data_IF_744378202070
#
_entry.id   IF_744378202070
#
_cell.length_a   1.000
_cell.length_b   1.000
_cell.length_c   1.000
_cell.angle_alpha   90.00
_cell.angle_beta   90.00
_cell.angle_gamma   90.00
#
_symmetry.space_group_name_H-M   'P 1'
#
loop_
_entity.id
_entity.type
_entity.pdbx_description
1 polymer ?
#
# COMPACT_ATOMS: atom_id res chain seq x y z
N UNK A 1 -29.66 -23.05 52.98
CA UNK A 1 -29.03 -22.86 51.57
C UNK A 1 -28.00 -21.86 51.79
N UNK A 2 -26.78 -21.80 52.15
CA UNK A 2 -26.22 -20.58 51.98
C UNK A 2 -25.40 -20.15 51.14
N UNK A 3 -26.28 -18.87 50.66
CA UNK A 3 -25.88 -18.37 49.70
C UNK A 3 -24.80 -17.52 49.81
N UNK A 4 -23.14 -17.84 49.44
CA UNK A 4 -22.38 -17.37 49.17
C UNK A 4 -22.25 -16.26 48.55
N UNK A 5 -22.54 -15.36 48.27
CA UNK A 5 -22.13 -14.16 47.33
C UNK A 5 -20.80 -13.22 47.31
N UNK A 6 -20.71 -13.27 46.19
CA UNK A 6 -18.90 -12.52 45.99
C UNK A 6 -18.66 -11.50 46.58
N UNK A 7 -17.36 -11.50 47.05
CA UNK A 7 -16.99 -10.00 48.23
C UNK A 7 -17.21 -8.93 47.40
N UNK A 8 -16.83 -8.07 47.72
CA UNK A 8 -15.93 -6.38 47.16
C UNK A 8 -14.55 -6.96 46.65
N UNK A 9 -14.05 -7.05 47.19
CA UNK A 9 -12.57 -7.53 47.31
C UNK A 9 -12.52 -8.77 46.16
N UNK A 10 -12.97 -10.16 45.88
CA UNK A 10 -12.83 -10.80 45.00
C UNK A 10 -12.83 -9.96 43.83
N UNK A 11 -14.16 -9.29 43.64
CA UNK A 11 -14.70 -8.26 42.10
C UNK A 11 -13.78 -7.63 41.92
N UNK A 12 -12.78 -6.86 42.50
CA UNK A 12 -11.79 -5.89 42.46
C UNK A 12 -10.71 -6.94 41.58
N UNK A 13 -10.18 -7.91 42.47
CA UNK A 13 -9.29 -8.38 42.22
C UNK A 13 -9.14 -8.84 40.80
N UNK A 14 -10.46 -9.54 39.91
CA UNK A 14 -11.23 -10.13 38.98
C UNK A 14 -10.76 -8.92 37.83
N UNK A 15 -11.33 -7.22 38.01
CA UNK A 15 -11.20 -6.56 37.24
C UNK A 15 -9.35 -6.71 37.05
N UNK A 16 -9.07 -6.25 38.13
CA UNK A 16 -7.47 -6.02 37.93
C UNK A 16 -7.21 -6.75 36.95
N UNK A 17 -6.77 -7.99 37.40
CA UNK A 17 -6.31 -9.16 36.17
C UNK A 17 -6.87 -9.00 34.65
N UNK A 18 -7.98 -8.95 34.74
CA UNK A 18 -9.08 -8.70 33.18
C UNK A 18 -8.30 -7.58 32.43
N UNK A 19 -8.20 -6.37 33.46
CA UNK A 19 -7.54 -5.19 31.81
C UNK A 19 -6.06 -5.25 32.15
N UNK A 20 -5.13 -6.04 32.81
CA UNK A 20 -3.85 -6.33 32.21
C UNK A 20 -3.87 -7.34 31.08
N UNK A 21 -4.83 -8.05 31.01
CA UNK A 21 -4.34 -9.39 29.61
C UNK A 21 -5.31 -8.32 28.65
N UNK A 22 -6.26 -8.29 28.60
CA UNK A 22 -6.56 -6.77 27.77
C UNK A 22 -5.93 -6.06 27.53
N UNK A 23 -5.10 -5.63 28.08
CA UNK A 23 -3.96 -4.34 27.46
C UNK A 23 -2.76 -5.18 26.76
N UNK A 24 -2.35 -6.34 27.53
CA UNK A 24 -1.34 -6.84 26.24
C UNK A 24 -2.28 -7.82 24.82
N UNK A 25 -3.53 -8.49 25.31
CA UNK A 25 -3.77 -8.47 24.05
C UNK A 25 -3.75 -7.51 22.98
N UNK A 26 -4.55 -6.59 23.53
CA UNK A 26 -4.81 -5.39 22.43
C UNK A 26 -3.83 -4.59 21.31
N UNK A 27 -2.35 -4.58 21.90
CA UNK A 27 -1.30 -4.20 21.68
C UNK A 27 -0.61 -5.04 20.49
N UNK A 28 -0.53 -6.68 21.12
CA UNK A 28 -0.79 -7.61 19.97
C UNK A 28 -1.27 -7.68 18.86
N UNK A 29 -2.46 -7.50 18.54
CA UNK A 29 -3.68 -7.35 17.84
C UNK A 29 -3.09 -6.31 17.02
N UNK A 30 -2.99 -5.06 16.95
CA UNK A 30 -2.82 -4.00 16.74
C UNK A 30 -1.42 -3.97 15.63
N UNK A 31 -0.39 -4.80 16.27
CA UNK A 31 0.71 -4.98 15.65
C UNK A 31 0.91 -5.60 14.45
N UNK A 32 -0.25 -6.66 14.99
CA UNK A 32 -0.37 -7.77 13.24
C UNK A 32 -1.11 -6.66 12.38
N UNK A 33 -1.97 -6.33 12.74
CA UNK A 33 -2.99 -5.45 11.83
C UNK A 33 -2.12 -4.66 11.06
N UNK A 34 -1.22 -3.91 11.72
CA UNK A 34 -0.35 -2.81 11.23
C UNK A 34 0.50 -3.57 10.31
N UNK A 35 1.41 -4.71 10.69
CA UNK A 35 2.03 -5.65 9.76
C UNK A 35 1.17 -6.09 8.35
N UNK A 36 0.16 -6.71 8.31
CA UNK A 36 -0.79 -7.04 7.45
C UNK A 36 -1.06 -5.81 6.52
N UNK A 37 -1.64 -4.58 7.10
CA UNK A 37 -1.71 -3.73 5.95
C UNK A 37 -0.79 -3.40 5.37
N UNK A 38 0.88 -3.27 6.23
CA UNK A 38 1.93 -2.68 5.04
C UNK A 38 2.21 -3.94 4.08
N UNK A 39 2.04 -5.34 4.43
CA UNK A 39 1.83 -6.31 3.30
C UNK A 39 0.82 -6.07 2.29
N UNK A 40 0.06 -5.84 2.20
CA UNK A 40 -0.95 -5.19 1.30
C UNK A 40 -0.58 -4.30 0.29
N UNK A 41 0.17 -3.53 0.84
CA UNK A 41 0.75 -2.36 0.38
C UNK A 41 2.40 -2.76 -0.68
N UNK A 42 2.79 -3.24 -0.01
CA UNK A 42 4.03 -4.23 -0.57
C UNK A 42 3.57 -5.41 -2.22
N UNK A 43 2.28 -5.96 -1.90
CA UNK A 43 1.99 -6.34 -2.59
C UNK A 43 1.01 -5.85 -3.46
N UNK A 44 0.57 -4.64 -3.21
CA UNK A 44 0.48 -3.88 -4.37
C UNK A 44 1.00 -3.20 -5.44
N UNK A 45 2.41 -2.96 -4.88
CA UNK A 45 3.66 -2.06 -5.21
C UNK A 45 4.04 -3.19 -6.05
N UNK A 46 4.13 -4.44 -6.04
CA UNK A 46 4.91 -5.50 -6.77
C UNK A 46 3.68 -5.90 -7.65
N UNK A 47 2.56 -5.73 -7.88
CA UNK A 47 1.46 -6.18 -8.83
C UNK A 47 1.36 -4.65 -9.52
N UNK A 48 1.30 -3.47 -9.63
CA UNK A 48 2.05 -2.29 -10.09
C UNK A 48 2.86 -2.58 -11.19
N UNK A 49 4.31 -2.98 -10.11
CA UNK A 49 5.37 -3.22 -10.91
C UNK A 49 5.34 -4.28 -12.30
N UNK A 50 5.25 -5.05 -11.99
CA UNK A 50 4.51 -5.96 -12.61
C UNK A 50 3.53 -5.66 -13.93
N UNK A 51 2.44 -5.00 -13.83
CA UNK A 51 1.98 -4.31 -14.55
C UNK A 51 2.64 -3.89 -15.28
N UNK A 52 3.68 -2.62 -14.75
CA UNK A 52 4.10 -1.47 -15.66
C UNK A 52 5.28 -2.27 -16.79
N UNK A 53 5.74 -3.50 -16.04
CA UNK A 53 7.19 -4.39 -16.95
C UNK A 53 5.93 -4.51 -18.40
N UNK A 54 4.66 -5.11 -18.23
CA UNK A 54 3.75 -5.70 -19.14
C UNK A 54 3.16 -4.26 -20.03
N UNK A 55 3.11 -3.17 -19.71
CA UNK A 55 2.84 -2.01 -20.34
C UNK A 55 4.54 -1.77 -21.39
N UNK A 56 5.22 -1.50 -20.97
CA UNK A 56 6.68 -1.31 -21.07
C UNK A 56 7.22 -2.87 -21.86
N UNK A 57 6.65 -3.12 -22.45
CA UNK A 57 7.00 -4.68 -23.12
C UNK A 57 6.01 -4.57 -24.43
N UNK A 58 4.60 -3.96 -24.07
CA UNK A 58 3.35 -3.65 -25.11
C UNK A 58 3.29 -2.35 -25.88
N UNK A 59 4.31 -1.49 -25.07
CA UNK A 59 4.35 0.22 -26.05
C UNK A 59 6.15 0.36 -25.53
N UNK A 60 6.77 -0.47 -26.42
CA UNK A 60 8.71 0.07 -26.23
C UNK A 60 8.97 1.32 -26.45
N UNK A 61 8.14 2.19 -26.84
CA UNK A 61 8.77 3.19 -27.79
C UNK A 61 7.92 4.62 -26.77
N UNK A 62 7.96 4.15 -25.74
CA UNK A 62 7.15 4.96 -24.32
C UNK A 62 8.71 5.45 -23.41
N UNK A 63 9.73 4.34 -23.94
CA UNK A 63 10.94 4.06 -23.04
C UNK A 63 11.88 5.20 -23.87
N UNK A 64 11.68 6.08 -24.17
CA UNK A 64 12.25 7.47 -25.28
C UNK A 64 13.34 8.28 -24.30
N UNK A 65 13.57 8.21 -22.89
CA UNK A 65 14.35 8.86 -22.12
C UNK A 65 15.45 8.08 -21.10
N UNK A 66 16.12 8.95 -20.30
CA UNK A 66 17.10 8.67 -19.92
C UNK A 66 16.12 8.72 -18.22
N UNK A 67 17.06 7.69 -17.52
CA UNK A 67 16.23 7.98 -16.08
C UNK A 67 17.82 7.31 -15.10
N UNK A 68 17.83 7.71 -13.69
CA UNK A 68 18.69 7.25 -12.40
C UNK A 68 17.53 6.46 -11.73
N UNK A 69 17.94 5.03 -10.99
CA UNK A 69 17.28 4.08 -10.62
C UNK A 69 18.24 3.92 -9.55
N UNK A 70 18.59 4.06 -8.14
CA UNK A 70 19.39 3.81 -7.29
C UNK A 70 20.97 4.22 -7.69
N UNK A 71 21.05 4.98 -8.09
CA UNK A 71 22.49 5.79 -8.75
C UNK A 71 22.75 4.74 -10.29
N UNK A 72 22.32 4.06 -10.81
CA UNK A 72 22.33 3.78 -11.98
C UNK A 72 21.71 4.87 -12.98
N UNK A 73 22.06 5.01 -14.28
CA UNK A 73 21.84 5.34 -15.12
C UNK A 73 21.13 4.36 -16.18
N UNK A 74 20.13 4.55 -17.03
CA UNK A 74 19.08 3.70 -18.17
C UNK A 74 19.20 4.74 -18.88
N UNK A 75 19.67 4.21 -20.29
CA UNK A 75 19.16 5.18 -21.61
C UNK A 75 17.54 4.93 -22.19
N UNK A 76 16.88 3.73 -21.30
CA UNK A 76 15.82 3.71 -22.68
C UNK A 76 15.02 3.73 -21.38
N UNK A 77 14.10 4.28 -20.63
CA UNK A 77 13.60 5.05 -19.29
C UNK A 77 12.41 5.60 -19.59
N UNK A 78 10.96 5.58 -18.69
CA UNK A 78 10.14 6.09 -18.50
C UNK A 78 9.66 6.20 -17.16
N UNK A 79 9.28 7.12 -16.80
CA UNK A 79 8.46 8.09 -15.86
C UNK A 79 7.00 7.67 -15.73
N UNK A 80 6.33 6.98 -15.36
CA UNK A 80 4.94 6.53 -15.23
C UNK A 80 4.09 6.82 -14.05
N UNK A 81 3.11 7.08 -13.87
CA UNK A 81 1.88 7.54 -12.33
C UNK A 81 1.24 6.44 -13.00
N UNK A 82 0.48 5.54 -11.80
CA UNK A 82 -0.12 4.61 -11.14
C UNK A 82 -1.75 4.78 -12.10
N UNK A 83 -2.27 5.81 -11.92
CA UNK A 83 -3.36 6.50 -12.63
C UNK A 83 -3.15 5.97 -14.48
N UNK A 84 -1.69 6.29 -15.02
CA UNK A 84 -1.87 5.56 -16.17
C UNK A 84 -1.94 4.13 -16.62
N UNK A 85 -1.41 3.48 -15.87
CA UNK A 85 -1.78 1.90 -15.82
C UNK A 85 -2.95 1.59 -16.09
N UNK A 86 -3.48 1.81 -14.88
CA UNK A 86 -5.07 1.90 -14.58
C UNK A 86 -6.05 2.06 -15.78
N UNK A 87 -5.47 3.84 -16.48
CA UNK A 87 -6.15 3.86 -17.58
C UNK A 87 -6.35 3.12 -18.78
N UNK A 88 -4.74 3.24 -18.72
CA UNK A 88 -4.63 2.26 -20.37
C UNK A 88 -5.16 0.79 -19.77
N UNK A 89 -5.75 0.44 -19.02
CA UNK A 89 -5.91 -1.32 -18.91
C UNK A 89 -4.67 -2.12 -18.39
N UNK A 90 -4.06 -1.70 -17.88
CA UNK A 90 -2.35 -2.41 -17.49
C UNK A 90 -3.00 -2.86 -16.08
N UNK A 91 -3.50 -2.27 -15.05
CA UNK A 91 -4.11 -2.71 -13.92
C UNK A 91 -5.38 -2.23 -14.01
N UNK A 92 -6.38 -3.04 -13.06
CA UNK A 92 -7.63 -3.34 -12.64
C UNK A 92 -7.69 -2.94 -10.93
N UNK A 93 -8.38 -2.19 -10.45
CA UNK A 93 -9.01 -1.70 -9.42
C UNK A 93 -10.62 -1.92 -9.30
N UNK A 94 -10.94 -2.48 -7.76
CA UNK A 94 -12.24 -2.60 -7.54
C UNK A 94 -12.38 -1.69 -6.27
N UNK A 95 -11.11 -0.91 -5.74
CA UNK A 95 -11.52 -0.01 -4.49
C UNK A 95 -12.20 1.34 -5.18
N UNK A 96 -12.94 1.78 -3.93
CA UNK A 96 -13.59 3.04 -3.72
C UNK A 96 -13.02 3.92 -2.73
N UNK A 97 -12.69 4.87 -2.98
CA UNK A 97 -12.26 5.98 -2.26
C UNK A 97 -13.56 6.68 -1.34
N UNK A 98 -13.26 7.47 -0.31
CA UNK A 98 -14.28 7.91 0.86
C UNK A 98 -15.81 9.03 -0.13
N UNK A 99 -15.29 9.20 -1.31
CA UNK A 99 -16.77 9.41 -2.15
C UNK A 99 -17.01 8.97 -2.97
N UNK A 100 -17.27 7.30 -3.05
CA UNK A 100 -17.39 6.30 -3.71
C UNK A 100 -17.15 6.38 -5.00
N UNK A 101 -15.84 6.74 -5.21
CA UNK A 101 -15.49 7.05 -6.32
C UNK A 101 -14.57 5.74 -7.08
N UNK A 102 -14.26 5.51 -7.79
CA UNK A 102 -12.90 3.97 -8.21
C UNK A 102 -11.73 5.10 -7.76
N UNK A 103 -10.72 4.03 -7.25
CA UNK A 103 -9.73 4.50 -6.65
C UNK A 103 -8.32 2.93 -6.55
N UNK A 104 -7.40 3.39 -6.08
CA UNK A 104 -6.34 2.75 -5.87
C UNK A 104 -5.89 3.13 -4.06
N UNK A 105 -6.15 2.21 -3.54
CA UNK A 105 -6.15 3.10 -1.72
C UNK A 105 -4.82 2.43 -1.26
N UNK A 106 -3.91 3.08 -0.72
CA UNK A 106 -2.94 2.71 0.12
C UNK A 106 -3.54 2.09 1.86
N UNK A 107 -3.16 0.72 2.29
CA UNK A 107 -4.36 0.69 3.18
C UNK A 107 -3.48 0.79 4.71
N UNK A 108 -2.57 1.68 4.26
CA UNK A 108 -2.03 2.09 5.92
C UNK A 108 -2.30 3.64 5.77
N UNK A 109 -2.72 4.40 4.71
CA UNK A 109 -2.38 6.02 5.25
C UNK A 109 -3.77 6.14 4.54
N UNK A 110 -4.33 5.56 4.23
CA UNK A 110 -5.58 5.59 3.32
C UNK A 110 -5.46 6.70 2.39
N UNK A 111 -4.25 7.20 1.64
CA UNK A 111 -4.60 8.01 0.09
C UNK A 111 -4.52 6.99 -0.73
N UNK A 112 -4.84 7.83 -2.13
CA UNK A 112 -4.95 7.52 -3.01
C UNK A 112 -3.49 7.31 -3.65
N UNK A 113 -3.53 6.18 -4.53
CA UNK A 113 -2.36 5.68 -5.11
C UNK A 113 -2.11 5.97 -6.41
N UNK A 114 -3.09 6.71 -7.01
CA UNK A 114 -3.32 7.45 -8.34
C UNK A 114 -1.78 8.08 -9.02
N UNK A 115 -1.25 9.13 -8.28
CA UNK A 115 0.02 9.95 -8.15
C UNK A 115 1.15 9.29 -7.85
N UNK A 116 1.42 7.78 -7.49
CA UNK A 116 2.03 7.57 -7.04
C UNK A 116 2.92 7.26 -8.43
N UNK A 117 3.97 6.90 -8.52
CA UNK A 117 5.33 7.21 -9.61
C UNK A 117 6.12 5.92 -9.78
N UNK A 118 6.27 5.28 -10.89
CA UNK A 118 7.59 3.72 -11.02
C UNK A 118 7.87 4.62 -12.28
N UNK A 119 9.60 3.80 -12.24
CA UNK A 119 10.20 3.92 -13.27
C UNK A 119 9.38 2.84 -14.35
N UNK A 120 9.69 2.75 -15.62
CA UNK A 120 9.87 1.21 -16.13
C UNK A 120 10.83 1.61 -17.33
N UNK A 121 12.06 0.45 -17.47
CA UNK A 121 13.09 1.02 -17.82
C UNK A 121 13.72 -0.32 -18.79
N UNK A 122 14.52 -0.37 -19.34
CA UNK A 122 15.11 -1.52 -20.35
C UNK A 122 16.31 -1.94 -19.86
N UNK A 123 16.92 -3.14 -19.40
CA UNK A 123 18.16 -3.49 -19.57
C UNK A 123 18.21 -5.11 -20.37
N UNK A 124 19.60 -4.86 -20.96
CA UNK A 124 19.80 -6.07 -21.48
C UNK A 124 18.39 -6.50 -22.47
N UNK A 125 17.92 -6.23 -22.96
CA UNK A 125 16.79 -6.25 -23.88
C UNK A 125 15.54 -7.22 -23.05
N UNK A 126 15.18 -6.30 -21.72
CA UNK A 126 14.54 -6.86 -21.14
C UNK A 126 13.95 -5.77 -20.22
N UNK A 127 12.64 -5.62 -19.98
CA UNK A 127 11.65 -4.32 -19.30
C UNK A 127 11.63 -4.88 -18.37
N UNK A 128 11.86 -3.88 -17.05
CA UNK A 128 12.27 -3.58 -15.51
C UNK A 128 11.21 -2.55 -15.27
N UNK A 129 10.22 -2.48 -14.36
CA UNK A 129 9.54 -1.83 -13.31
C UNK A 129 10.40 -1.04 -12.13
N UNK A 130 10.31 -0.37 -11.22
CA UNK A 130 10.53 0.02 -9.96
C UNK A 130 9.65 1.00 -9.37
N UNK A 131 8.81 1.24 -8.66
CA UNK A 131 8.36 2.11 -7.87
C UNK A 131 9.53 2.68 -6.64
N UNK A 132 9.33 4.44 -6.98
CA UNK A 132 10.69 5.09 -6.43
C UNK A 132 9.78 6.49 -5.71
N UNK A 133 8.63 6.62 -5.85
CA UNK A 133 8.15 8.13 -5.03
C UNK A 133 6.78 7.54 -4.26
N UNK A 134 6.43 6.69 -3.67
CA UNK A 134 5.23 5.80 -2.98
C UNK A 134 4.26 7.69 -2.43
N UNK A 135 4.39 8.08 -2.72
CA UNK A 135 3.50 9.84 -2.36
C UNK A 135 2.40 9.63 -1.42
N UNK A 136 1.67 8.01 -1.60
CA UNK A 136 0.80 7.50 -0.40
C UNK A 136 1.22 7.16 0.48
N UNK A 137 2.23 6.88 0.98
CA UNK A 137 3.24 6.48 2.28
C UNK A 137 2.94 8.11 3.25
N UNK A 138 3.12 8.68 1.81
CA UNK A 138 2.94 9.87 3.41
C UNK A 138 1.26 11.15 3.75
N UNK A 139 1.29 10.75 5.04
CA UNK A 139 -0.55 11.18 5.00
C UNK A 139 -1.11 12.60 4.68
N UNK A 140 -0.01 13.55 4.62
CA UNK A 140 0.08 15.07 4.06
C UNK A 140 -0.14 15.06 2.50
N UNK A 141 0.27 13.96 1.55
CA UNK A 141 0.29 13.91 0.90
C UNK A 141 -1.25 14.06 -0.01
N UNK A 142 -1.92 14.49 -0.81
CA UNK A 142 -3.07 14.83 -1.48
C UNK A 142 -3.06 14.98 -3.04
N UNK A 143 -3.27 13.55 -3.44
CA UNK A 143 -3.57 13.46 -5.27
C UNK A 143 -5.13 13.70 -5.32
N UNK A 144 -4.94 14.26 -6.71
CA UNK A 144 -5.72 14.96 -7.20
C UNK A 144 -5.90 14.56 -8.69
N UNK A 145 -5.60 12.78 -9.30
CA UNK A 145 -5.63 12.13 -10.36
C UNK A 145 -7.20 11.28 -9.97
N UNK A 146 -7.97 11.07 -11.23
CA UNK A 146 -9.61 10.39 -10.76
C UNK A 146 -9.16 9.88 -12.05
N UNK A 147 -9.74 8.25 -12.11
CA UNK A 147 -10.01 7.22 -12.70
C UNK A 147 -11.20 7.19 -14.32
#
# INVERSE_FOLDING_TARGET
MKNKGFTLVELLAVIVILSLVITIGTFSVMKIRNNSLKKLVDTKVNDLEASAIVYGQEEPDILNSKCNIDGVEYSFCKKVRVVTLIKNGYYETRELNSNNKKDLINNVTRNSMLCDELYIYRKNNRVYAKMIDIKSNNESNVCNETL
#
